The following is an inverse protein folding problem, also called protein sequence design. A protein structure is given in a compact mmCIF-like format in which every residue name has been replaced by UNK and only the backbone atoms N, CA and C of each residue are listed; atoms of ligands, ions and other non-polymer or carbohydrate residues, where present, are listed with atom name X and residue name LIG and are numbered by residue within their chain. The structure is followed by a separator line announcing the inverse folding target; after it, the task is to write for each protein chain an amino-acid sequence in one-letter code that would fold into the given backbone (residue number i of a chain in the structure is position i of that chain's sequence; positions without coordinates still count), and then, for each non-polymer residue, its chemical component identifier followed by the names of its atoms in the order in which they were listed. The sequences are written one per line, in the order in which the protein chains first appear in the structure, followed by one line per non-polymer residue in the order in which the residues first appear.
data_IF_205275844697
#
_entry.id   IF_205275844697
#
_cell.length_a   1.000
_cell.length_b   1.000
_cell.length_c   1.000
_cell.angle_alpha   90.00
_cell.angle_beta   90.00
_cell.angle_gamma   90.00
#
_symmetry.space_group_name_H-M   'P 1'
#
loop_
_entity.id
_entity.type
_entity.pdbx_description
1 polymer ?
#
# COMPACT_ATOMS: atom_id res chain seq x y z
N UNK A 1 27.42 -2.94 11.93
CA UNK A 1 28.42 -3.72 10.67
C UNK A 1 27.93 -3.34 9.40
N UNK A 2 28.49 -2.85 8.28
CA UNK A 2 28.35 -2.12 7.21
C UNK A 2 28.21 -3.56 6.25
N UNK A 3 27.27 -3.45 5.75
CA UNK A 3 26.67 -4.63 4.57
C UNK A 3 27.91 -5.07 3.35
N UNK A 4 28.44 -6.06 3.25
CA UNK A 4 29.05 -5.98 2.03
C UNK A 4 28.45 -5.73 0.57
N UNK A 5 29.04 -5.61 -0.55
CA UNK A 5 28.35 -5.27 -1.75
C UNK A 5 27.71 -6.76 -2.14
N UNK A 6 28.15 -7.66 -2.28
CA UNK A 6 26.97 -9.08 -2.29
C UNK A 6 25.97 -8.72 -1.61
N UNK A 7 25.76 -8.58 0.09
CA UNK A 7 24.80 -8.61 0.15
C UNK A 7 23.90 -7.44 0.16
N UNK A 8 24.00 -6.34 -0.30
CA UNK A 8 23.36 -4.86 -0.82
C UNK A 8 22.72 -5.54 -1.95
N UNK A 9 23.44 -6.11 -3.39
CA UNK A 9 23.04 -6.29 -4.51
C UNK A 9 21.44 -7.09 -3.94
N UNK A 10 21.94 -8.37 -2.95
CA UNK A 10 20.68 -9.34 -3.10
C UNK A 10 19.51 -8.76 -2.31
N UNK A 11 20.16 -7.78 -1.36
CA UNK A 11 18.95 -7.08 -0.53
C UNK A 11 17.98 -5.91 -1.65
N UNK A 12 18.40 -5.59 -2.33
CA UNK A 12 17.93 -4.65 -3.57
C UNK A 12 17.11 -5.58 -4.94
N UNK A 13 17.63 -7.03 -4.99
CA UNK A 13 17.07 -7.76 -5.76
C UNK A 13 15.70 -8.21 -5.25
N UNK A 14 15.69 -8.26 -3.83
CA UNK A 14 14.57 -8.96 -3.05
C UNK A 14 13.40 -7.70 -3.05
N UNK A 15 14.07 -6.78 -2.53
CA UNK A 15 13.38 -5.39 -2.35
C UNK A 15 12.63 -5.27 -3.86
N UNK A 16 13.20 -5.54 -4.73
CA UNK A 16 12.20 -5.16 -6.67
C UNK A 16 11.77 -6.03 -6.27
N UNK A 17 11.74 -7.80 -6.08
CA UNK A 17 10.51 -8.94 -5.99
C UNK A 17 9.21 -8.59 -5.23
N UNK A 18 9.54 -7.74 -4.19
CA UNK A 18 8.65 -7.83 -3.17
C UNK A 18 7.90 -6.53 -3.47
N UNK A 19 8.21 -5.62 -3.98
CA UNK A 19 7.85 -4.27 -4.84
C UNK A 19 6.56 -4.76 -5.83
N UNK A 20 7.43 -5.48 -7.16
CA UNK A 20 6.38 -6.80 -8.24
C UNK A 20 5.39 -7.58 -7.53
N UNK A 21 5.37 -7.89 -6.41
CA UNK A 21 4.18 -8.81 -5.50
C UNK A 21 3.52 -7.56 -5.01
N UNK A 22 3.86 -6.61 -4.19
CA UNK A 22 3.05 -5.11 -4.02
C UNK A 22 2.37 -4.89 -5.14
N UNK A 23 2.75 -4.57 -6.60
CA UNK A 23 2.19 -4.22 -7.54
C UNK A 23 1.04 -5.43 -8.36
N UNK A 24 1.22 -6.81 -8.22
CA UNK A 24 0.23 -7.36 -8.21
C UNK A 24 -0.51 -7.61 -7.06
N UNK A 25 -0.54 -7.18 -5.80
CA UNK A 25 -1.59 -7.13 -4.87
C UNK A 25 -2.53 -6.12 -5.35
N UNK A 26 -1.75 -4.97 -5.02
CA UNK A 26 -2.51 -3.47 -5.77
C UNK A 26 -3.71 -3.51 -7.01
N UNK A 27 -3.37 -4.71 -8.13
CA UNK A 27 -4.02 -4.39 -9.54
C UNK A 27 -5.04 -5.57 -9.18
N UNK A 28 -4.92 -6.19 -8.04
CA UNK A 28 -6.00 -7.02 -7.26
C UNK A 28 -7.23 -6.28 -6.54
N UNK A 29 -6.29 -5.72 -5.85
CA UNK A 29 -6.98 -4.59 -4.79
C UNK A 29 -8.15 -3.94 -5.86
N UNK A 30 -7.42 -3.16 -6.80
CA UNK A 30 -8.50 -2.74 -7.80
C UNK A 30 -9.66 -3.27 -8.63
N UNK A 31 -8.97 -4.78 -8.72
CA UNK A 31 -10.10 -5.42 -9.26
C UNK A 31 -10.94 -5.90 -8.48
N UNK A 32 -10.75 -6.34 -7.08
CA UNK A 32 -12.12 -6.70 -5.89
C UNK A 32 -12.65 -5.40 -6.18
N UNK A 33 -12.37 -4.34 -5.99
CA UNK A 33 -12.97 -3.40 -5.58
C UNK A 33 -13.92 -2.77 -6.49
N UNK A 34 -13.41 -3.27 -7.60
CA UNK A 34 -14.56 -3.40 -9.26
C UNK A 34 -15.68 -4.07 -9.03
N UNK A 35 -15.46 -5.40 -8.93
CA UNK A 35 -16.40 -5.94 -8.57
C UNK A 35 -17.67 -5.74 -6.94
N UNK A 36 -17.30 -5.22 -6.37
CA UNK A 36 -17.73 -4.83 -5.47
C UNK A 36 -17.59 -6.14 -3.86
N UNK A 37 -16.16 -6.32 -3.94
CA UNK A 37 -15.64 -7.16 -2.53
C UNK A 37 -14.76 -6.66 -1.79
N UNK A 38 -15.67 -5.60 -0.54
CA UNK A 38 -15.13 -5.26 -0.26
C UNK A 38 -13.88 -5.78 0.96
N UNK A 39 -14.09 -6.56 1.78
CA UNK A 39 -12.98 -7.17 2.46
C UNK A 39 -12.10 -7.34 1.89
N UNK A 40 -12.13 -8.11 0.73
CA UNK A 40 -10.73 -8.33 -0.06
C UNK A 40 -10.09 -7.00 -0.62
N UNK A 41 -10.74 -6.05 -1.28
CA UNK A 41 -10.18 -4.80 -1.48
C UNK A 41 -9.07 -4.43 0.31
N UNK A 42 -10.12 -4.44 1.52
CA UNK A 42 -9.23 -3.90 2.64
C UNK A 42 -8.22 -4.83 2.38
N UNK A 43 -7.93 -5.98 2.42
CA UNK A 43 -7.12 -7.17 2.94
C UNK A 43 -5.84 -6.71 1.58
N UNK A 44 -6.46 -6.94 0.25
CA UNK A 44 -5.43 -6.46 -0.88
C UNK A 44 -4.39 -5.91 -0.48
N UNK A 45 -4.95 -4.76 0.24
CA UNK A 45 -4.72 -2.51 -0.32
C UNK A 45 -3.49 -2.40 0.70
N UNK A 46 -4.05 -3.29 2.12
CA UNK A 46 -2.92 -3.66 3.25
C UNK A 46 -2.29 -4.24 3.37
N UNK A 47 -2.25 -5.49 2.18
CA UNK A 47 -1.04 -6.35 1.79
C UNK A 47 0.29 -5.29 0.56
N UNK A 48 -0.62 -4.64 0.01
CA UNK A 48 -0.10 -3.96 -1.19
C UNK A 48 0.80 -2.77 -0.60
N UNK A 49 0.14 -2.30 0.07
CA UNK A 49 1.21 -1.02 1.21
C UNK A 49 1.57 -1.39 1.68
N UNK A 50 1.95 -2.65 2.92
CA UNK A 50 2.84 -3.44 3.56
C UNK A 50 3.82 -3.58 2.71
N UNK A 51 3.95 -4.58 1.76
CA UNK A 51 5.11 -5.02 1.00
C UNK A 51 5.72 -3.42 0.16
N UNK A 52 4.81 -2.57 -0.28
CA UNK A 52 5.80 -1.86 -0.80
C UNK A 52 6.47 -0.62 0.16
N UNK A 53 6.40 -0.32 1.21
CA UNK A 53 7.03 0.19 2.87
C UNK A 53 7.76 -0.99 3.03
N UNK A 54 7.60 -2.13 3.84
CA UNK A 54 8.90 -2.88 3.52
C UNK A 54 9.98 -3.12 2.20
N UNK A 55 9.46 -2.91 1.27
CA UNK A 55 10.28 -3.02 0.03
C UNK A 55 10.82 -1.53 0.20
N UNK A 56 10.55 -0.37 0.53
CA UNK A 56 11.31 1.20 0.92
C UNK A 56 12.41 0.82 1.66
N UNK A 57 11.83 -0.13 3.15
CA UNK A 57 13.11 0.06 4.21
C UNK A 57 14.79 -0.85 3.31
N UNK A 58 14.13 -2.06 2.43
CA UNK A 58 15.22 -2.84 1.99
C UNK A 58 15.92 -2.25 0.85
N UNK A 59 15.89 -1.19 0.35
CA UNK A 59 15.92 -0.81 -0.69
C UNK A 59 17.18 0.22 0.01
N UNK A 60 16.67 0.84 1.19
CA UNK A 60 17.64 1.68 1.95
C UNK A 60 18.31 1.08 3.00
N UNK A 61 18.71 -0.95 3.14
CA UNK A 61 19.13 -1.50 3.93
C UNK A 61 18.65 -1.61 5.24
N UNK A 62 17.62 -1.48 5.60
CA UNK A 62 17.01 -1.04 7.33
C UNK A 62 15.98 -2.34 7.62
N UNK A 63 16.47 -2.91 8.44
CA UNK A 63 15.26 -4.07 8.74
C UNK A 63 14.03 -4.29 8.87
N UNK A 64 13.37 -4.75 8.17
CA UNK A 64 11.53 -5.12 8.33
C UNK A 64 10.98 -6.16 8.68
N UNK A 65 11.90 -7.36 9.57
CA UNK A 65 11.41 -7.97 9.84
C UNK A 65 10.77 -8.10 11.43
N UNK A 66 10.20 -6.91 12.12
CA UNK A 66 9.31 -6.85 13.40
C UNK A 66 8.01 -6.45 13.08
N UNK A 67 7.20 -6.48 11.37
CA UNK A 67 6.17 -5.33 11.40
C UNK A 67 5.26 -7.03 10.62
N UNK A 68 4.06 -6.91 11.28
CA UNK A 68 2.80 -7.59 10.71
C UNK A 68 1.80 -6.94 10.67
N UNK A 69 1.60 -6.27 9.41
CA UNK A 69 -0.05 -5.51 9.19
C UNK A 69 0.27 -4.75 10.13
N UNK A 70 1.09 -3.72 10.05
CA UNK A 70 1.85 -2.59 10.71
C UNK A 70 1.74 -1.41 10.13
N UNK A 71 1.37 -0.68 8.83
CA UNK A 71 1.66 -0.09 8.06
C UNK A 71 2.08 1.41 8.42
N UNK A 72 1.54 1.86 9.41
CA UNK A 72 1.52 3.10 10.34
C UNK A 72 3.10 2.97 10.86
N UNK A 73 3.14 1.82 11.67
CA UNK A 73 4.46 1.58 12.27
C UNK A 73 5.76 1.69 11.29
N UNK A 74 5.42 0.76 10.20
CA UNK A 74 6.24 0.42 8.98
C UNK A 74 6.80 2.42 8.45
N UNK A 75 5.46 3.37 8.13
CA UNK A 75 5.47 4.57 7.82
C UNK A 75 6.60 5.58 8.69
N UNK A 76 6.19 5.07 10.15
CA UNK A 76 7.22 6.18 11.07
C UNK A 76 8.54 5.45 10.90
N UNK A 77 9.04 4.16 10.76
CA UNK A 77 10.61 3.60 11.05
C UNK A 77 10.94 4.62 9.99
N UNK A 78 10.09 4.67 8.61
CA UNK A 78 10.90 5.28 7.37
C UNK A 78 11.79 6.40 7.85
N UNK A 79 10.42 7.58 7.98
CA UNK A 79 10.25 8.70 8.32
C UNK A 79 11.45 9.33 9.43
N UNK A 80 11.42 8.13 10.34
CA UNK A 80 12.58 8.22 11.58
C UNK A 80 13.80 7.53 11.01
N UNK A 81 14.73 7.07 10.01
CA UNK A 81 15.43 6.33 9.80
C UNK A 81 16.07 6.30 8.44
N UNK A 82 15.33 7.40 7.26
CA UNK A 82 15.70 8.37 6.47
C UNK A 82 15.41 9.50 6.20
N UNK A 83 15.96 10.10 4.94
CA UNK A 83 15.65 11.13 4.41
C UNK A 83 14.31 11.30 3.62
N UNK A 84 13.52 10.28 3.55
CA UNK A 84 12.54 10.20 2.74
C UNK A 84 10.92 10.69 3.41
N UNK A 85 10.07 11.36 3.04
CA UNK A 85 9.23 11.89 3.33
C UNK A 85 8.08 11.60 2.22
N UNK A 86 7.31 11.03 2.35
CA UNK A 86 6.16 10.86 1.87
C UNK A 86 4.93 11.89 0.74
N UNK A 87 5.07 12.58 2.15
CA UNK A 87 3.76 13.44 2.08
C UNK A 87 2.77 13.65 2.18
N UNK A 88 2.17 12.32 3.10
CA UNK A 88 1.07 12.10 3.16
C UNK A 88 0.17 12.93 3.63
N UNK A 89 -1.60 13.26 3.06
CA UNK A 89 -2.10 13.93 3.21
C UNK A 89 -3.03 12.89 4.66
N UNK A 90 -4.01 13.71 5.55
CA UNK A 90 -4.61 13.00 6.38
C UNK A 90 -5.53 12.10 5.96
N UNK A 91 -6.22 12.11 4.49
CA UNK A 91 -7.25 11.22 4.39
C UNK A 91 -6.14 9.65 4.19
N UNK A 92 -4.94 9.74 3.38
CA UNK A 92 -4.02 8.62 3.14
C UNK A 92 -3.65 8.20 4.60
N UNK A 93 -3.47 8.58 5.39
CA UNK A 93 -2.86 8.60 6.97
C UNK A 93 -4.46 7.64 7.62
N UNK A 94 -5.72 8.09 7.49
CA UNK A 94 -6.84 7.71 7.74
C UNK A 94 -7.06 6.00 6.92
N UNK A 95 -6.85 6.09 5.74
CA UNK A 95 -6.83 4.98 4.93
C UNK A 95 -6.00 3.83 5.48
N UNK A 96 -4.81 4.59 5.96
CA UNK A 96 -3.81 2.90 6.76
C UNK A 96 -4.14 2.57 7.44
N UNK A 97 -5.11 3.69 8.90
CA UNK A 97 -6.09 3.11 9.86
C UNK A 97 -6.44 2.00 9.41
N UNK A 98 -7.54 2.41 8.46
CA UNK A 98 -9.05 1.81 8.06
C UNK A 98 -8.19 0.37 7.34
N UNK A 99 -7.24 0.57 6.80
CA UNK A 99 -6.64 -0.95 6.39
C UNK A 99 -6.10 -1.77 7.29
N UNK A 100 -5.49 -0.88 8.22
CA UNK A 100 -5.04 -1.94 9.71
C UNK A 100 -6.37 -2.39 10.79
N UNK A 101 -7.49 -1.85 10.80
CA UNK A 101 -8.90 -2.34 11.27
C UNK A 101 -9.23 -3.38 10.27
N UNK A 102 -8.69 -3.27 9.26
CA UNK A 102 -9.73 -4.20 8.24
C UNK A 102 -8.61 -5.72 7.55
N UNK A 103 -7.63 -5.41 8.78
CA UNK A 103 -6.99 -6.63 8.72
C UNK A 103 -7.89 -8.00 9.02
N UNK A 104 -8.33 -7.64 9.60
CA UNK A 104 -9.12 -8.91 10.63
C UNK A 104 -9.93 -10.08 9.28
N UNK A 105 -9.90 -10.84 9.33
CA UNK A 105 -10.14 -11.56 8.54
C UNK A 105 -11.20 -12.39 8.44
N UNK A 106 -11.73 -12.33 10.06
CA UNK A 106 -12.39 -13.49 10.63
C UNK A 106 -13.56 -12.53 10.91
N UNK A 107 -13.92 -11.64 10.46
CA UNK A 107 -15.38 -10.71 10.43
C UNK A 107 -15.57 -10.45 11.94
N UNK A 108 -14.44 -9.91 12.83
CA UNK A 108 -14.42 -9.44 14.11
C UNK A 108 -14.79 -8.45 14.88
N UNK A 109 -14.49 -7.28 13.53
CA UNK A 109 -14.60 -5.96 13.43
C UNK A 109 -15.26 -5.15 12.90
N UNK A 110 -16.14 -4.48 12.38
CA UNK A 110 -16.86 -3.56 11.90
C UNK A 110 -16.12 -2.85 10.68
N UNK A 111 -16.53 -2.94 9.46
CA UNK A 111 -15.35 -2.86 8.30
C UNK A 111 -16.62 -1.82 7.95
N UNK A 112 -15.06 -0.48 7.18
CA UNK A 112 -15.37 0.85 6.43
C UNK A 112 -14.84 0.62 5.58
N UNK A 113 -15.89 0.78 4.46
CA UNK A 113 -15.10 1.15 2.84
C UNK A 113 -15.86 2.68 2.47
N UNK A 114 -14.93 3.42 2.63
CA UNK A 114 -15.82 4.85 1.80
C UNK A 114 -15.32 4.92 0.31
N UNK A 115 -16.40 5.79 -0.15
CA UNK A 115 -16.82 5.90 -2.04
C UNK A 115 -14.60 6.38 -2.45
N UNK A 116 -14.35 7.08 -1.68
CA UNK A 116 -13.15 7.53 -2.22
C UNK A 116 -11.82 6.98 -1.51
N UNK A 117 -11.92 5.47 -1.35
CA UNK A 117 -10.94 5.18 -0.56
C UNK A 117 -9.86 4.22 -1.64
N UNK A 118 -10.29 4.03 -2.94
CA UNK A 118 -10.03 3.30 -3.92
C UNK A 118 -9.02 4.57 -4.49
N UNK A 119 -9.56 6.04 -4.63
CA UNK A 119 -8.61 7.14 -4.71
C UNK A 119 -7.65 7.53 -4.34
N UNK A 120 -7.76 6.97 -2.89
CA UNK A 120 -6.85 7.42 -2.01
C UNK A 120 -5.81 6.86 -2.03
N UNK A 121 -6.10 5.12 -1.89
CA UNK A 121 -5.36 3.95 -2.13
C UNK A 121 -4.63 4.63 -3.37
N UNK A 122 -4.91 4.60 -4.65
CA UNK A 122 -4.03 4.82 -5.64
C UNK A 122 -3.26 5.76 -5.66
N UNK A 123 -3.29 7.54 -4.90
CA UNK A 123 -2.38 8.49 -4.54
C UNK A 123 -1.00 7.78 -3.19
N UNK A 124 -1.96 7.18 -2.60
CA UNK A 124 -0.83 6.49 -1.28
C UNK A 124 -0.06 5.47 -2.36
N UNK A 125 -0.07 4.30 -2.97
CA UNK A 125 0.39 3.41 -4.02
C UNK A 125 1.54 4.28 -4.36
N UNK A 126 0.91 5.53 -5.60
CA UNK A 126 1.83 6.18 -6.15
C UNK A 126 2.42 6.75 -5.73
N UNK A 127 2.69 7.51 -4.24
CA UNK A 127 3.48 8.59 -3.15
C UNK A 127 4.37 7.37 -2.85
N UNK A 128 4.19 6.11 -2.40
CA UNK A 128 5.18 5.04 -2.08
C UNK A 128 5.99 4.61 -2.93
N UNK A 129 5.34 4.21 -4.10
CA UNK A 129 6.04 3.40 -5.01
C UNK A 129 7.28 4.03 -5.97
N UNK A 130 7.09 5.77 -5.56
CA UNK A 130 8.21 6.61 -5.84
C UNK A 130 9.20 5.94 -5.76
N UNK A 131 9.69 5.73 -3.83
CA UNK A 131 10.96 5.26 -3.79
C UNK A 131 10.98 3.84 -3.22
N UNK A 132 10.42 2.61 -4.00
CA UNK A 132 10.28 1.49 -3.95
C UNK A 132 11.53 1.24 -4.97
N UNK A 133 12.77 1.51 -5.22
CA UNK A 133 13.98 2.01 -6.11
C UNK A 133 14.97 1.87 -5.81
N UNK A 134 16.43 1.55 -5.99
CA UNK A 134 17.90 1.48 -5.73
C UNK A 134 18.17 3.38 -5.83
N UNK A 135 17.85 3.97 -4.73
CA UNK A 135 18.33 5.69 -4.98
C UNK A 135 20.08 5.76 -4.16
N UNK A 136 20.52 4.54 -3.99
CA UNK A 136 21.92 4.39 -3.76
C UNK A 136 23.01 3.48 -4.67
N UNK A 137 22.45 3.91 -5.80
CA UNK A 137 23.30 3.21 -6.96
C UNK A 137 24.86 4.03 -7.31
N UNK A 138 25.05 5.19 -6.19
CA UNK A 138 26.16 5.52 -6.12
C UNK A 138 26.60 6.05 -4.67
N UNK A 139 26.71 4.74 -3.82
CA UNK A 139 27.14 4.89 -2.35
C UNK A 139 28.73 5.47 -2.08
N UNK A 140 29.34 6.12 -3.24
CA UNK A 140 30.40 6.40 -3.12
C UNK A 140 30.20 8.05 -2.52
N UNK A 141 29.26 8.37 -2.93
CA UNK A 141 28.41 9.99 -2.50
C UNK A 141 27.51 10.22 -2.17
N UNK A 142 27.27 10.16 -0.55
CA UNK A 142 26.07 10.37 0.04
C UNK A 142 25.59 11.78 -0.77
N UNK A 143 26.33 12.79 -1.48
CA UNK A 143 25.84 13.56 -1.92
C UNK A 143 24.37 13.20 -2.98
N UNK A 144 24.42 12.14 -3.44
CA UNK A 144 23.75 12.00 -4.88
C UNK A 144 22.44 11.24 -4.53
N UNK A 145 22.74 10.37 -2.91
CA UNK A 145 21.30 9.55 -2.87
C UNK A 145 20.28 11.34 -2.03
N UNK A 146 21.03 11.89 -1.25
CA UNK A 146 20.07 13.01 -1.37
C UNK A 146 19.86 13.85 -2.29
N UNK A 147 20.51 14.42 -3.09
CA UNK A 147 19.99 14.58 -4.39
C UNK A 147 19.00 14.12 -5.29
N UNK A 148 18.87 12.36 -5.57
CA UNK A 148 18.00 11.64 -5.60
C UNK A 148 16.55 11.99 -4.90
N UNK A 149 16.38 11.83 -3.92
CA UNK A 149 15.24 12.34 -2.80
C UNK A 149 15.17 13.32 -3.24
N UNK A 150 16.05 14.60 -3.19
CA UNK A 150 15.56 15.83 -3.29
C UNK A 150 15.10 15.93 -4.79
N UNK A 151 15.42 15.22 -5.65
CA UNK A 151 14.36 15.13 -6.99
C UNK A 151 13.22 14.40 -7.34
N UNK A 152 12.91 13.69 -6.35
CA UNK A 152 12.13 12.84 -5.89
C UNK A 152 10.68 13.68 -5.41
N UNK A 153 11.41 14.71 -4.52
CA UNK A 153 10.17 15.40 -3.86
C UNK A 153 10.57 16.79 -4.67
N UNK A 154 11.03 17.13 -5.38
CA UNK A 154 11.43 18.25 -6.54
C UNK A 154 10.69 18.32 -7.89
N UNK A 155 10.77 16.93 -8.62
CA UNK A 155 10.37 16.54 -9.79
C UNK A 155 8.78 16.70 -10.21
N UNK A 156 8.49 16.84 -11.11
CA UNK A 156 6.94 17.48 -11.97
C UNK A 156 6.05 16.23 -11.82
N UNK A 157 6.41 15.08 -11.32
CA UNK A 157 6.01 13.95 -11.17
C UNK A 157 4.54 14.59 -10.52
N UNK A 158 4.70 15.56 -9.48
CA UNK A 158 3.47 16.23 -9.28
C UNK A 158 2.55 16.61 -10.07
N UNK A 159 3.21 17.72 -11.28
CA UNK A 159 2.07 17.73 -12.25
C UNK A 159 1.40 16.64 -13.29
N UNK A 160 1.83 16.02 -13.75
CA UNK A 160 1.61 14.20 -14.26
C UNK A 160 1.80 13.23 -13.81
N UNK A 161 1.33 12.36 -12.70
CA UNK A 161 1.48 10.85 -12.22
C UNK A 161 1.81 9.91 -12.67
N UNK A 162 1.31 9.87 -14.52
CA UNK A 162 1.51 8.93 -15.40
C UNK A 162 2.37 9.06 -16.24
N UNK A 163 3.71 10.14 -15.93
CA UNK A 163 4.91 10.29 -16.45
C UNK A 163 6.00 9.03 -15.82
N UNK A 164 5.18 9.29 -14.30
CA UNK A 164 6.43 8.66 -13.83
C UNK A 164 6.55 6.86 -13.96
N UNK A 165 7.54 6.45 -14.02
CA UNK A 165 8.33 5.55 -14.33
C UNK A 165 8.97 4.45 -13.71
N UNK A 166 8.72 3.49 -13.02
CA UNK A 166 10.15 2.96 -12.15
C UNK A 166 10.77 1.66 -14.02
N UNK A 167 12.33 1.57 -14.19
CA UNK A 167 12.97 0.88 -14.69
C UNK A 167 12.65 -0.86 -14.73
N UNK A 168 12.23 -1.23 -15.21
CA UNK A 168 11.95 -3.02 -14.93
C UNK A 168 11.00 -2.79 -13.55
N UNK A 169 9.75 -2.45 -13.31
CA UNK A 169 8.95 -2.03 -12.43
C UNK A 169 7.74 -2.56 -13.23
N UNK A 170 6.91 -4.30 -12.95
CA UNK A 170 5.94 -4.89 -13.16
C UNK A 170 4.78 -3.99 -13.60
N UNK A 171 3.90 -3.07 -12.45
CA UNK A 171 3.21 -1.96 -13.47
C UNK A 171 3.31 -1.00 -15.06
N UNK A 172 4.40 -1.23 -15.30
CA UNK A 172 5.15 -0.85 -16.38
C UNK A 172 5.16 -1.52 -17.61
N UNK A 173 5.93 -2.64 -17.19
CA UNK A 173 5.67 -4.37 -17.90
C UNK A 173 4.04 -3.99 -18.67
N UNK A 174 3.36 -4.64 -17.44
CA UNK A 174 2.10 -4.84 -18.35
C UNK A 174 1.23 -3.72 -18.76
N UNK A 175 1.50 -2.34 -18.71
CA UNK A 175 0.92 -1.13 -19.41
C UNK A 175 1.50 -1.00 -20.96
N UNK A 176 2.53 -1.88 -21.21
CA UNK A 176 2.96 -1.51 -22.41
C UNK A 176 3.20 -3.03 -23.14
N UNK A 177 2.91 -4.18 -22.29
CA UNK A 177 2.86 -5.15 -22.75
C UNK A 177 1.68 -5.99 -23.90
N UNK A 178 2.02 -6.45 -24.80
CA UNK A 178 0.90 -6.34 -26.02
C UNK A 178 0.11 -8.43 -25.64
N UNK A 179 0.48 -8.81 -24.57
CA UNK A 179 0.03 -10.35 -23.90
C UNK A 179 -1.86 -9.74 -23.54
N UNK A 180 -2.45 -10.52 -23.95
CA UNK A 180 -3.88 -10.70 -23.05
C UNK A 180 -4.26 -10.79 -21.74
N UNK A 181 -2.89 -11.32 -21.04
CA UNK A 181 -3.56 -11.24 -19.69
C UNK A 181 -3.00 -10.34 -18.69
N UNK A 182 -1.71 -9.21 -19.67
CA UNK A 182 -1.17 -8.30 -19.23
C UNK A 182 -2.74 -6.99 -19.39
N UNK A 183 -3.14 -7.15 -20.75
CA UNK A 183 -4.13 -6.09 -20.94
C UNK A 183 -5.25 -6.13 -20.15
N UNK A 184 -5.76 -6.97 -19.69
CA UNK A 184 -6.51 -7.23 -18.70
C UNK A 184 -6.35 -6.86 -17.33
N UNK A 185 -5.21 -6.84 -17.00
CA UNK A 185 -4.02 -6.47 -15.73
C UNK A 185 -4.28 -4.75 -16.21
N UNK A 186 -3.82 -4.67 -17.26
CA UNK A 186 -4.01 -2.97 -17.33
C UNK A 186 -4.83 -2.65 -17.61
N UNK A 187 -6.29 -3.31 -17.65
CA UNK A 187 -7.20 -2.46 -17.34
C UNK A 187 -7.90 -2.50 -16.15
N UNK A 188 -7.28 -3.66 -15.11
CA UNK A 188 -8.01 -3.15 -13.68
C UNK A 188 -7.01 -2.17 -13.10
N UNK A 189 -5.65 -1.80 -13.73
CA UNK A 189 -4.52 -0.75 -12.99
C UNK A 189 -5.16 0.71 -13.42
N UNK A 190 -5.17 0.78 -15.20
CA UNK A 190 -6.06 1.86 -15.66
C UNK A 190 -7.51 2.54 -15.04
N UNK A 191 -8.03 1.66 -14.98
CA UNK A 191 -9.92 1.92 -15.02
C UNK A 191 -10.02 3.10 -13.60
N UNK A 192 -10.64 4.10 -14.38
CA UNK A 192 -10.60 5.05 -13.53
C UNK A 192 -9.82 5.59 -12.57
N UNK A 193 -8.34 5.30 -12.89
CA UNK A 193 -7.50 5.52 -12.11
C UNK A 193 -6.58 7.00 -12.53
N UNK A 194 -6.15 7.99 -11.82
CA UNK A 194 -6.05 9.26 -12.27
C UNK A 194 -4.34 9.09 -12.21
N UNK A 195 -3.65 8.17 -10.98
CA UNK A 195 -1.83 7.79 -11.14
C UNK A 195 -1.72 7.06 -12.29
N UNK A 196 -2.17 5.78 -12.40
CA UNK A 196 -1.54 5.00 -13.40
C UNK A 196 -2.53 4.85 -15.07
N UNK A 197 -1.88 4.92 -16.56
CA UNK A 197 -2.46 4.74 -17.17
C UNK A 197 -1.73 5.62 -18.73
N UNK A 198 -2.28 4.98 -19.82
CA UNK A 198 -1.68 5.40 -21.21
C UNK A 198 -2.03 7.04 -21.57
N UNK A 199 -3.41 7.40 -21.20
CA UNK A 199 -3.81 8.19 -21.16
C UNK A 199 -4.14 9.25 -20.31
N UNK A 200 -3.90 10.14 -20.36
CA UNK A 200 -3.92 11.48 -19.14
C UNK A 200 -5.76 11.89 -19.06
N UNK A 201 -6.36 11.37 -17.77
CA UNK A 201 -7.48 11.72 -17.18
C UNK A 201 -7.79 13.28 -16.45
N UNK A 202 -8.18 13.70 -17.40
CA UNK A 202 -9.09 15.07 -16.51
C UNK A 202 -9.60 15.65 -15.55
N UNK A 203 -11.24 14.29 -16.18
CA UNK A 203 -12.50 14.29 -15.09
C UNK A 203 -12.67 13.15 -15.15
N UNK A 204 -13.04 12.09 -14.01
CA UNK A 204 -13.68 10.49 -13.55
C UNK A 204 -14.82 10.75 -13.74
N UNK A 205 -15.64 10.22 -15.08
CA UNK A 205 -16.74 10.21 -15.47
C UNK A 205 -17.50 8.89 -14.64
N UNK A 206 -18.83 9.14 -14.46
CA UNK A 206 -19.88 7.66 -13.70
C UNK A 206 -18.88 7.39 -12.28
N UNK A 207 -17.89 7.82 -11.79
CA UNK A 207 -17.63 7.22 -10.63
C UNK A 207 -18.48 6.48 -9.38
N UNK A 208 -18.46 5.90 -8.95
CA UNK A 208 -19.49 4.95 -8.10
C UNK A 208 -19.61 5.36 -6.68
N UNK A 209 -20.00 6.10 -6.67
CA UNK A 209 -20.45 6.61 -5.13
C UNK A 209 -21.21 5.62 -4.62
N UNK A 210 -20.29 4.77 -3.63
CA UNK A 210 -21.40 3.73 -2.84
C UNK A 210 -20.22 3.42 -0.88
N UNK A 211 -21.15 3.46 -0.41
CA UNK A 211 -20.67 2.88 1.18
C UNK A 211 -20.74 1.66 1.51
N UNK A 212 -19.66 1.03 1.83
CA UNK A 212 -19.79 -0.46 2.14
C UNK A 212 -19.72 -0.52 3.86
N UNK A 213 -20.41 -0.88 4.69
CA UNK A 213 -20.62 -1.09 5.82
C UNK A 213 -20.52 -2.45 6.26
N UNK A 214 -19.21 -3.14 7.03
CA UNK A 214 -19.94 -4.39 7.28
C UNK A 214 -19.96 -4.69 8.99
N UNK A 215 -20.83 -4.68 9.73
CA UNK A 215 -21.06 -4.96 10.65
C UNK A 215 -21.16 -6.52 11.37
N UNK A 216 -20.15 -7.17 12.26
CA UNK A 216 -20.19 -8.37 12.84
C UNK A 216 -21.54 -8.75 13.75
N UNK A 217 -21.65 -9.77 14.03
CA UNK A 217 -22.67 -10.18 14.76
C UNK A 217 -22.51 -9.98 16.39
N UNK A 218 -21.33 -10.30 16.88
CA UNK A 218 -20.70 -10.40 18.20
C UNK A 218 -20.50 -9.22 18.59
N UNK A 219 -20.41 -8.06 18.36
CA UNK A 219 -19.57 -6.77 19.16
C UNK A 219 -21.02 -6.29 20.21
N UNK A 220 -22.44 -7.01 20.19
CA UNK A 220 -23.52 -6.34 21.26
C UNK A 220 -23.63 -8.11 22.10
N UNK A 221 -22.66 -9.00 21.69
CA UNK A 221 -22.88 -10.25 22.31
C UNK A 221 -21.95 -10.93 22.98
N UNK A 222 -20.83 -10.66 23.80
CA UNK A 222 -19.57 -11.10 24.54
C UNK A 222 -19.80 -12.53 24.64
N UNK A 223 -20.76 -13.32 24.90
CA UNK A 223 -21.07 -14.72 25.45
C UNK A 223 -20.73 -15.46 23.95
N UNK A 224 -21.22 -14.75 22.79
CA UNK A 224 -20.92 -15.63 21.69
C UNK A 224 -20.04 -15.81 21.15
N UNK A 225 -18.83 -14.60 21.01
CA UNK A 225 -17.77 -14.16 21.19
C UNK A 225 -16.62 -15.52 21.59
N UNK A 226 -16.92 -15.92 23.08
CA UNK A 226 -16.35 -16.27 24.00
C UNK A 226 -16.52 -18.01 23.32
N UNK A 227 -17.91 -18.30 22.97
CA UNK A 227 -18.60 -19.89 21.87
C UNK A 227 -17.35 -19.64 20.49
N UNK A 228 -17.24 -18.83 20.01
CA UNK A 228 -16.36 -18.98 18.91
C UNK A 228 -15.20 -19.45 18.74
N UNK A 229 -14.50 -18.49 19.64
CA UNK A 229 -13.20 -18.68 20.26
C UNK A 229 -12.57 -20.82 20.66
N UNK A 230 -13.84 -21.24 20.81
CA UNK A 230 -13.66 -22.35 21.27
C UNK A 230 -13.56 -23.14 19.85
N UNK A 231 -14.07 -22.49 18.54
CA UNK A 231 -14.52 -23.52 17.54
C UNK A 231 -13.45 -22.90 16.47
N UNK A 232 -13.03 -21.62 16.55
CA UNK A 232 -11.99 -21.09 15.24
C UNK A 232 -10.88 -20.48 16.34
N UNK A 233 -9.94 -20.94 15.81
CA UNK A 233 -8.37 -20.89 16.23
C UNK A 233 -8.09 -19.10 15.66
N UNK A 234 -7.40 -18.47 16.07
CA UNK A 234 -6.80 -17.41 15.38
C UNK A 234 -7.77 -15.99 15.57
N UNK A 235 -8.62 -15.95 16.23
CA UNK A 235 -9.75 -14.79 16.64
C UNK A 235 -8.94 -13.91 17.63
N UNK A 236 -8.61 -13.32 17.56
CA UNK A 236 -7.51 -12.11 18.93
C UNK A 236 -8.49 -11.57 19.89
N UNK A 237 -7.95 -11.73 21.17
CA UNK A 237 -8.52 -11.47 22.35
C UNK A 237 -8.43 -10.10 22.44
N UNK A 238 -9.63 -9.19 22.71
CA UNK A 238 -10.21 -7.50 22.09
C UNK A 238 -9.42 -7.39 22.97
N UNK A 239 -8.42 -5.91 21.68
CA UNK A 239 -7.85 -5.04 22.26
C UNK A 239 -8.55 -3.95 23.19
N UNK A 240 -8.34 -4.14 24.26
CA UNK A 240 -9.40 -3.56 25.29
C UNK A 240 -9.76 -1.62 24.21
N UNK A 241 -10.67 -1.37 24.50
CA UNK A 241 -11.66 -0.28 23.46
C UNK A 241 -10.74 0.63 24.56
N UNK A 242 -9.88 1.53 24.12
CA UNK A 242 -9.28 2.92 24.66
C UNK A 242 -10.38 3.43 24.82
N UNK A 243 -11.16 3.83 26.03
CA UNK A 243 -12.50 4.65 26.45
C UNK A 243 -12.59 5.92 25.35
N UNK A 244 -13.33 6.12 25.01
CA UNK A 244 -13.89 7.35 24.12
C UNK A 244 -14.76 8.20 25.26
N UNK A 245 -13.54 9.22 25.74
CA UNK A 245 -13.79 10.52 26.45
C UNK A 245 -14.91 11.01 25.67
N UNK A 246 -16.40 11.26 26.34
CA UNK A 246 -17.46 11.59 25.53
C UNK A 246 -17.13 12.89 26.51
N UNK A 247 -17.18 14.02 25.41
CA UNK A 247 -17.24 15.23 25.43
C UNK A 247 -18.74 16.15 25.07
#
# INVERSE_FOLDING_TARGET
MSLTSSEQQTLNRYASYLRDIADKDYISARHVYSLGLMENFLWLSLQAVEKYLKAVLLFNHIPANSFSHETTAIYKKIVCKTDIDFDLDEGEKKLMDRLEEGADRYYLQEKFVDFYDLLILDRLIWKIRRYCQNLNLDAKRKSIHSKTVENIQRTQAHINPQKFHIQGGYLEQILRSPLDEHKRQAHALSYKNPQYGIRRKKKLKNYRNFLSVSIPPHPNEPEKLELLRKYIRGIPKKKTAAKRQDG
#
